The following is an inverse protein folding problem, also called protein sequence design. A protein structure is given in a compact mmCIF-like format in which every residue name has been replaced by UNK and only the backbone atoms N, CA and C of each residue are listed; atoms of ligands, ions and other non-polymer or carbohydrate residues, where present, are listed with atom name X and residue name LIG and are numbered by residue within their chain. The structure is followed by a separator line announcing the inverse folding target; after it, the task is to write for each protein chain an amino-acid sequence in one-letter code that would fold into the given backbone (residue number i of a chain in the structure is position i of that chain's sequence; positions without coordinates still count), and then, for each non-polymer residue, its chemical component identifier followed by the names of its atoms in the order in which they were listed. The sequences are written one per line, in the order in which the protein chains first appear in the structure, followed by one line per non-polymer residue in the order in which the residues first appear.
data_IF_216432360370
#
_entry.id   IF_216432360370
#
_cell.length_a   1.000
_cell.length_b   1.000
_cell.length_c   1.000
_cell.angle_alpha   90.00
_cell.angle_beta   90.00
_cell.angle_gamma   90.00
#
_symmetry.space_group_name_H-M   'P 1'
#
loop_
_entity.id
_entity.type
_entity.pdbx_description
1 polymer ?
#
# COMPACT_ATOMS: atom_id res chain seq x y z
N UNK A 1 13.43 -6.55 49.16
CA UNK A 1 14.03 -6.33 48.09
C UNK A 1 13.29 -7.17 46.93
N UNK A 2 12.29 -8.23 46.95
CA UNK A 2 11.72 -8.36 46.04
C UNK A 2 11.20 -7.18 45.01
N UNK A 3 10.51 -6.50 45.60
CA UNK A 3 9.81 -5.40 45.11
C UNK A 3 10.53 -4.08 44.23
N UNK A 4 12.19 -4.29 44.56
CA UNK A 4 12.97 -3.18 44.00
C UNK A 4 13.77 -4.34 42.62
N UNK A 5 13.87 -5.42 43.12
CA UNK A 5 14.07 -6.18 41.28
C UNK A 5 13.45 -6.26 40.47
N UNK A 6 11.63 -6.53 40.94
CA UNK A 6 10.53 -6.31 39.76
C UNK A 6 10.75 -4.94 39.27
N UNK A 7 11.22 -4.03 39.91
CA UNK A 7 11.22 -2.55 39.09
C UNK A 7 12.29 -2.45 38.12
N UNK A 8 13.12 -3.19 38.48
CA UNK A 8 14.87 -2.73 37.51
C UNK A 8 14.13 -3.88 36.31
N UNK A 9 13.82 -5.18 36.53
CA UNK A 9 13.14 -5.52 35.20
C UNK A 9 12.71 -5.12 34.53
N UNK A 10 11.45 -4.36 34.89
CA UNK A 10 10.78 -3.09 33.79
C UNK A 10 11.91 -2.17 33.24
N UNK A 11 12.80 -1.80 34.12
CA UNK A 11 13.55 -0.62 33.11
C UNK A 11 14.73 -1.44 32.11
N UNK A 12 14.91 -2.82 32.15
CA UNK A 12 15.85 -3.53 31.42
C UNK A 12 14.79 -3.85 29.72
N UNK A 13 13.64 -3.46 30.18
CA UNK A 13 13.09 -4.22 29.20
C UNK A 13 13.27 -2.73 27.94
N UNK A 14 13.68 -3.32 26.49
CA UNK A 14 13.99 -2.19 26.04
C UNK A 14 13.09 -1.51 25.60
N UNK A 15 13.04 -0.01 25.99
CA UNK A 15 11.90 0.84 25.88
C UNK A 15 12.08 1.30 24.24
N UNK A 16 12.97 0.39 23.29
CA UNK A 16 13.01 0.88 21.81
C UNK A 16 12.09 0.15 21.10
N UNK A 17 11.09 -0.15 21.34
CA UNK A 17 9.94 -1.47 20.92
C UNK A 17 8.75 -0.67 20.58
N UNK A 18 8.76 0.61 21.00
CA UNK A 18 7.44 1.75 20.98
C UNK A 18 6.96 2.46 20.31
N UNK A 19 8.79 2.64 19.00
CA UNK A 19 8.91 3.52 17.74
C UNK A 19 8.85 2.28 16.43
N UNK A 20 8.46 1.28 16.44
CA UNK A 20 8.88 0.70 15.52
C UNK A 20 7.69 1.22 14.14
N UNK A 21 8.41 1.72 13.27
CA UNK A 21 7.57 2.04 12.02
C UNK A 21 6.94 0.85 11.39
N UNK A 22 5.68 0.53 11.37
CA UNK A 22 5.20 -0.73 10.82
C UNK A 22 5.74 -1.14 9.49
N UNK A 23 6.31 -2.00 9.17
CA UNK A 23 7.53 -2.36 8.43
C UNK A 23 6.95 -2.15 6.76
N UNK A 24 7.70 -1.71 5.78
CA UNK A 24 7.38 -1.71 4.43
C UNK A 24 7.76 -2.75 3.93
N UNK A 25 6.93 -3.33 2.78
CA UNK A 25 7.04 -4.53 2.28
C UNK A 25 7.35 -4.28 0.49
N UNK A 26 7.74 -5.27 -0.33
CA UNK A 26 8.57 -5.17 -1.59
C UNK A 26 8.26 -6.13 -2.44
N UNK A 27 8.10 -6.28 -3.26
CA UNK A 27 7.90 -7.51 -4.36
C UNK A 27 7.66 -7.06 -5.69
N UNK A 28 8.72 -7.95 -6.30
CA UNK A 28 8.69 -7.76 -8.02
C UNK A 28 8.83 -9.31 -8.53
N UNK A 29 8.02 -9.32 -9.25
CA UNK A 29 7.69 -10.13 -10.36
C UNK A 29 7.10 -10.01 -11.53
N UNK A 30 7.42 -11.02 -12.96
CA UNK A 30 7.23 -10.48 -14.51
C UNK A 30 5.22 -10.69 -13.84
N UNK A 31 5.08 -12.05 -12.97
CA UNK A 31 3.19 -11.42 -12.75
C UNK A 31 3.08 -11.53 -11.26
N UNK A 32 2.66 -10.62 -10.14
CA UNK A 32 2.58 -10.79 -8.89
C UNK A 32 1.29 -10.43 -8.87
N UNK A 33 1.11 -11.79 -7.58
CA UNK A 33 -0.19 -11.77 -7.03
C UNK A 33 0.36 -10.99 -5.27
N UNK A 34 -0.08 -10.08 -5.44
CA UNK A 34 -0.17 -9.34 -3.19
C UNK A 34 -1.44 -9.62 -2.58
N UNK A 35 -1.39 -11.26 -2.41
CA UNK A 35 -2.60 -11.63 -1.56
C UNK A 35 -2.30 -11.47 0.12
N UNK A 36 -0.94 -10.93 0.33
CA UNK A 36 -1.05 -11.09 1.77
C UNK A 36 -1.25 -9.57 2.20
N UNK A 37 -1.39 -9.23 3.19
CA UNK A 37 -1.57 -7.83 4.04
C UNK A 37 -0.15 -7.17 3.77
N UNK A 38 0.00 -5.53 3.94
CA UNK A 38 0.89 -4.80 3.90
C UNK A 38 1.38 -4.03 5.53
N UNK A 39 1.40 -4.70 6.30
CA UNK A 39 1.40 -3.49 7.47
C UNK A 39 1.84 -2.39 7.64
N UNK A 40 2.33 -2.07 6.32
CA UNK A 40 2.95 -0.40 6.21
C UNK A 40 2.72 -0.20 4.75
N UNK A 41 3.80 0.57 4.11
CA UNK A 41 3.45 1.21 2.83
C UNK A 41 3.92 -0.26 2.14
N UNK A 42 3.40 -0.44 0.81
CA UNK A 42 4.23 -1.30 -0.05
C UNK A 42 4.25 -1.04 -1.16
N UNK A 43 5.56 -1.61 -2.09
CA UNK A 43 6.28 -1.17 -3.11
C UNK A 43 6.05 -2.74 -3.89
N UNK A 44 5.34 -2.23 -4.97
CA UNK A 44 5.09 -3.46 -6.07
C UNK A 44 5.25 -3.18 -7.57
N UNK A 45 6.50 -4.41 -8.21
CA UNK A 45 6.56 -3.67 -9.58
C UNK A 45 6.46 -5.00 -10.81
N UNK A 46 5.82 -5.14 -11.73
CA UNK A 46 6.16 -6.28 -12.61
C UNK A 46 5.05 -5.71 -14.24
N UNK A 47 5.40 -7.13 -14.75
CA UNK A 47 4.83 -6.82 -16.03
C UNK A 47 2.98 -6.65 -16.19
N UNK A 48 2.12 -7.99 -14.89
CA UNK A 48 1.07 -7.47 -14.42
C UNK A 48 0.95 -7.76 -12.82
N UNK A 49 0.53 -6.83 -12.33
CA UNK A 49 0.28 -6.64 -10.75
C UNK A 49 -0.87 -6.94 -10.32
N UNK A 50 -1.46 -7.81 -9.64
CA UNK A 50 -2.61 -7.50 -9.12
C UNK A 50 -2.66 -7.68 -7.38
N UNK A 51 -3.39 -6.62 -6.63
CA UNK A 51 -3.31 -6.84 -5.32
C UNK A 51 -4.91 -7.16 -4.64
N UNK A 52 -4.73 -8.23 -4.63
CA UNK A 52 -6.14 -8.36 -3.56
C UNK A 52 -5.83 -8.34 -2.01
N UNK A 53 -4.80 -8.16 -1.05
CA UNK A 53 -5.40 -8.12 0.10
C UNK A 53 -4.58 -6.67 0.30
N UNK A 54 -5.33 -6.07 1.81
CA UNK A 54 -5.01 -4.59 2.18
C UNK A 54 -3.59 -4.19 2.50
N UNK A 55 -3.39 -2.93 2.26
CA UNK A 55 -2.28 -2.23 2.28
C UNK A 55 -2.62 -1.03 3.32
N UNK A 56 -2.02 -1.09 4.77
CA UNK A 56 -2.34 -0.42 5.62
C UNK A 56 -1.49 1.10 5.86
N UNK A 57 -0.52 1.09 4.86
CA UNK A 57 -0.09 2.62 4.44
C UNK A 57 -0.41 2.96 2.73
N UNK A 58 1.10 3.37 2.05
CA UNK A 58 0.81 3.84 0.70
C UNK A 58 1.10 2.36 0.08
N UNK A 59 0.58 3.00 -0.92
CA UNK A 59 1.01 1.71 -2.23
C UNK A 59 1.60 2.49 -3.43
N UNK A 60 2.59 1.84 -3.63
CA UNK A 60 3.42 2.62 -4.94
C UNK A 60 3.58 1.25 -5.88
N UNK A 61 3.00 1.30 -7.19
CA UNK A 61 2.38 0.08 -7.81
C UNK A 61 3.50 0.74 -9.36
N UNK A 62 3.95 -0.09 -10.10
CA UNK A 62 4.49 -0.13 -11.66
C UNK A 62 4.16 -1.61 -12.10
N UNK A 63 4.03 -1.08 -13.50
CA UNK A 63 3.45 -2.25 -14.23
C UNK A 63 2.86 -2.34 -15.65
N UNK A 64 2.86 -3.24 -16.49
CA UNK A 64 2.01 -3.24 -18.26
C UNK A 64 0.60 -3.10 -17.34
N UNK A 65 0.08 -4.11 -17.09
CA UNK A 65 -1.28 -3.70 -16.20
C UNK A 65 -1.22 -3.87 -14.49
N UNK A 66 -1.84 -3.04 -14.30
CA UNK A 66 -1.80 -3.24 -12.22
C UNK A 66 -3.90 -3.40 -11.96
N UNK A 67 -3.89 -3.95 -10.83
CA UNK A 67 -4.87 -4.30 -10.62
C UNK A 67 -5.21 -4.20 -9.31
N UNK A 68 -6.04 -3.02 -8.44
CA UNK A 68 -6.12 -2.72 -7.09
C UNK A 68 -7.40 -3.02 -6.88
N UNK A 69 -7.64 -4.43 -5.60
CA UNK A 69 -8.65 -4.93 -5.55
C UNK A 69 -9.12 -5.21 -4.08
N UNK A 70 -8.26 -4.43 -3.61
CA UNK A 70 -8.38 -4.54 -1.60
C UNK A 70 -7.97 -3.28 -1.41
N UNK A 71 -8.59 -2.68 -0.18
CA UNK A 71 -8.24 -1.20 0.68
C UNK A 71 -6.98 -0.46 1.10
N UNK A 72 -6.56 0.55 0.40
CA UNK A 72 -5.35 1.40 0.28
C UNK A 72 -5.57 2.50 1.68
N UNK A 73 -5.19 2.46 2.94
CA UNK A 73 -5.30 3.66 3.39
C UNK A 73 -4.34 4.52 3.37
N UNK A 74 -3.44 4.49 2.96
CA UNK A 74 -3.05 6.02 2.47
C UNK A 74 -3.21 6.12 1.13
N UNK A 75 -2.26 6.31 0.79
CA UNK A 75 -2.13 7.00 -0.91
C UNK A 75 -1.93 5.77 -1.42
N UNK A 76 -2.39 6.21 -2.91
CA UNK A 76 -1.93 4.99 -4.04
C UNK A 76 -1.71 5.85 -5.24
N UNK A 77 -0.27 5.47 -5.58
CA UNK A 77 0.77 5.95 -6.73
C UNK A 77 0.90 4.26 -7.79
N UNK A 78 0.00 4.88 -9.23
CA UNK A 78 -0.32 3.75 -9.90
C UNK A 78 0.71 4.16 -11.55
N UNK A 79 1.53 3.57 -11.56
CA UNK A 79 2.05 4.26 -13.19
C UNK A 79 2.25 2.67 -13.75
N UNK A 80 1.31 2.62 -14.94
CA UNK A 80 0.81 1.50 -15.71
C UNK A 80 0.36 1.89 -17.20
N UNK A 81 0.47 0.52 -18.12
CA UNK A 81 -0.48 1.02 -19.38
C UNK A 81 -1.69 0.82 -19.18
N UNK A 82 -2.25 0.10 -17.92
CA UNK A 82 -3.68 0.20 -17.81
C UNK A 82 -3.48 -0.23 -16.15
N UNK A 83 -4.73 0.82 -16.24
CA UNK A 83 -5.33 0.03 -14.57
C UNK A 83 -6.62 0.30 -14.31
N UNK A 84 -7.09 -0.76 -13.21
CA UNK A 84 -8.01 -0.80 -12.68
C UNK A 84 -8.00 -0.44 -11.09
N UNK A 85 -8.46 0.55 -10.39
CA UNK A 85 -8.51 0.76 -9.14
C UNK A 85 -9.83 0.34 -8.37
N UNK A 86 -9.99 -0.69 -7.87
CA UNK A 86 -11.43 -1.09 -7.56
C UNK A 86 -11.42 -1.40 -6.07
N UNK A 87 -10.70 -0.29 -5.12
CA UNK A 87 -10.68 -0.42 -4.14
C UNK A 87 -10.94 0.94 -3.57
N UNK A 88 -11.44 1.18 -2.15
CA UNK A 88 -11.64 2.16 -1.52
C UNK A 88 -10.19 2.88 -1.11
N UNK A 89 -9.26 4.12 -1.72
CA UNK A 89 -8.31 4.81 -0.97
C UNK A 89 -8.61 5.82 -0.06
N UNK A 90 -8.26 5.61 1.24
CA UNK A 90 -8.50 6.54 1.90
C UNK A 90 -7.86 8.18 2.09
N UNK A 91 -6.68 7.80 0.97
CA UNK A 91 -5.88 9.46 1.07
C UNK A 91 -5.90 9.41 -0.38
N UNK A 92 -4.95 10.12 -1.18
CA UNK A 92 -5.37 10.31 -2.44
C UNK A 92 -4.75 9.59 -3.58
N UNK A 93 -4.86 9.61 -5.10
CA UNK A 93 -4.73 8.94 -5.90
C UNK A 93 -4.13 9.60 -6.91
N UNK A 94 -2.49 8.85 -7.61
CA UNK A 94 -1.95 9.58 -8.49
C UNK A 94 -1.61 8.58 -9.80
N UNK A 95 -2.41 8.50 -10.55
CA UNK A 95 -2.68 7.52 -11.89
C UNK A 95 -1.37 7.94 -12.69
N UNK A 96 -1.19 7.39 -13.60
CA UNK A 96 -0.30 7.53 -14.98
C UNK A 96 -0.27 6.62 -15.88
N UNK A 97 -0.91 6.29 -16.50
CA UNK A 97 -1.28 5.17 -17.70
C UNK A 97 -1.99 5.58 -18.98
N UNK A 98 -2.33 4.03 -20.00
CA UNK A 98 -3.21 4.91 -21.14
C UNK A 98 -4.59 4.49 -20.90
N UNK A 99 -4.76 3.47 -20.17
CA UNK A 99 -6.33 3.60 -19.97
C UNK A 99 -6.51 3.43 -18.12
N UNK A 100 -7.27 4.23 -17.63
CA UNK A 100 -7.56 4.22 -16.30
C UNK A 100 -8.95 4.10 -15.63
N UNK A 101 -9.27 2.85 -14.85
CA UNK A 101 -10.38 2.91 -14.61
C UNK A 101 -10.35 3.04 -12.90
N UNK A 102 -10.74 4.22 -12.19
CA UNK A 102 -11.45 4.31 -10.90
C UNK A 102 -13.11 3.69 -10.31
N UNK A 103 -13.11 2.40 -9.71
CA UNK A 103 -14.47 2.09 -9.63
C UNK A 103 -14.94 2.13 -7.85
N UNK A 104 -14.36 2.84 -6.84
CA UNK A 104 -14.22 2.71 -5.75
C UNK A 104 -14.12 4.67 -5.09
N UNK A 105 -14.53 4.53 -3.91
CA UNK A 105 -14.19 6.03 -3.23
C UNK A 105 -12.57 6.27 -3.46
N UNK A 106 -12.54 7.27 -3.73
CA UNK A 106 -11.29 7.50 -3.43
C UNK A 106 -11.33 9.04 -2.34
N UNK A 107 -11.05 8.95 -1.02
CA UNK A 107 -11.10 10.11 -0.08
C UNK A 107 -10.57 11.78 0.11
N UNK A 108 -9.54 11.52 -0.88
CA UNK A 108 -9.06 12.53 -1.12
C UNK A 108 -9.16 13.20 -2.75
N UNK A 109 -7.52 13.19 -3.16
CA UNK A 109 -7.46 14.10 -4.39
C UNK A 109 -7.30 12.92 -5.41
N UNK A 110 -8.48 12.97 -7.04
CA UNK A 110 -7.79 12.19 -7.89
C UNK A 110 -7.00 13.48 -8.84
N UNK A 111 -5.60 12.78 -9.41
CA UNK A 111 -4.58 13.13 -10.08
C UNK A 111 -4.51 12.30 -11.46
N UNK A 112 -4.88 12.08 -11.99
CA UNK A 112 -4.77 10.76 -13.62
C UNK A 112 -4.51 11.73 -15.08
N UNK A 113 -3.74 11.06 -15.14
CA UNK A 113 -2.99 11.67 -16.56
C UNK A 113 -2.95 10.05 -17.64
N UNK A 114 -4.12 10.12 -18.53
CA UNK A 114 -4.34 9.39 -19.95
C UNK A 114 -4.94 9.47 -20.79
N UNK A 115 -5.11 8.25 -22.18
CA UNK A 115 -5.49 8.64 -23.23
C UNK A 115 -7.13 8.25 -22.34
N UNK A 116 -7.22 7.58 -21.99
CA UNK A 116 -9.36 7.45 -21.40
C UNK A 116 -8.76 6.85 -19.71
N UNK A 117 -9.62 8.47 -19.21
CA UNK A 117 -10.08 7.94 -17.40
C UNK A 117 -11.25 7.72 -17.90
N UNK A 118 -11.72 7.06 -16.17
CA UNK A 118 -13.41 6.86 -15.56
C UNK A 118 -13.10 6.63 -14.34
N UNK A 119 -13.70 7.54 -13.51
CA UNK A 119 -14.01 7.79 -12.11
C UNK A 119 -14.88 7.79 -11.84
#
# INVERSE_FOLDING_TARGET
MQRALLIALIFLLPASTLAASAPASFSVARSLLAASSSPGNAYRAGISVVITAPVAGDLSVTGGSVVTAAPVHGDELVLAGSISSRARVTGDVRFFGGRINIEEQVGGDIIAFGFSVHD
#
